data_IF_817281727053
#
_entry.id   IF_817281727053
#
_cell.length_a   1.000
_cell.length_b   1.000
_cell.length_c   1.000
_cell.angle_alpha   90.00
_cell.angle_beta   90.00
_cell.angle_gamma   90.00
#
_symmetry.space_group_name_H-M   'P 1'
#
loop_
_entity.id
_entity.type
_entity.pdbx_description
1 polymer ?
#
# COMPACT_ATOMS: atom_id res chain seq x y z
N UNK A 1 -22.12 5.83 -4.77
CA UNK A 1 -20.91 5.70 -4.04
C UNK A 1 -19.80 6.36 -4.23
N UNK A 2 -19.19 6.49 -2.80
CA UNK A 2 -17.85 7.84 -3.24
C UNK A 2 -16.70 7.02 -3.74
N UNK A 3 -15.85 7.59 -4.82
CA UNK A 3 -14.94 6.42 -5.15
C UNK A 3 -13.86 6.66 -4.20
N UNK A 4 -13.20 5.49 -4.15
CA UNK A 4 -12.23 5.09 -3.38
C UNK A 4 -10.77 5.97 -3.23
N UNK A 5 -10.05 6.48 -2.26
CA UNK A 5 -8.72 7.46 -3.07
C UNK A 5 -7.73 6.67 -2.46
N UNK A 6 -6.76 7.40 -2.67
CA UNK A 6 -5.38 6.68 -2.51
C UNK A 6 -5.02 6.32 -1.28
N UNK A 7 -5.52 7.51 -0.27
CA UNK A 7 -5.16 7.50 0.97
C UNK A 7 -6.14 6.36 1.67
N UNK A 8 -6.87 6.19 1.25
CA UNK A 8 -8.30 4.97 2.19
C UNK A 8 -7.37 3.75 1.26
N UNK A 9 -6.96 3.23 0.49
CA UNK A 9 -6.12 2.41 -0.08
C UNK A 9 -5.09 2.33 1.01
N UNK A 10 -4.17 3.19 0.72
CA UNK A 10 -2.96 3.30 2.01
C UNK A 10 -3.41 2.92 3.21
N UNK A 11 -4.88 3.20 3.86
CA UNK A 11 -5.02 2.99 5.26
C UNK A 11 -5.16 1.60 5.21
N UNK A 12 -5.94 0.94 4.18
CA UNK A 12 -6.48 -0.59 4.62
C UNK A 12 -4.90 -1.34 4.65
N UNK A 13 -4.08 -1.15 4.11
CA UNK A 13 -2.90 -1.83 3.72
C UNK A 13 -2.02 -1.43 4.82
N UNK A 14 -2.04 -0.12 5.71
CA UNK A 14 -1.32 -0.03 6.62
C UNK A 14 -2.25 -0.95 7.65
N UNK A 15 -3.38 -0.59 8.17
CA UNK A 15 -4.14 -0.97 8.65
C UNK A 15 -3.57 -2.99 9.02
N UNK A 16 -3.60 -3.41 7.65
CA UNK A 16 -3.47 -4.89 7.55
C UNK A 16 -1.97 -4.99 7.98
N UNK A 17 -1.06 -4.35 7.97
CA UNK A 17 0.27 -4.59 8.33
C UNK A 17 0.65 -3.80 10.51
N UNK A 18 -0.58 -3.49 10.71
CA UNK A 18 -0.72 -3.19 11.77
C UNK A 18 -0.29 -1.84 12.35
N UNK A 19 -0.27 -0.77 11.23
CA UNK A 19 0.16 0.49 11.28
C UNK A 19 1.96 0.13 12.19
N UNK A 20 2.26 -0.33 11.01
CA UNK A 20 3.62 -0.74 11.46
C UNK A 20 4.62 1.02 11.12
N UNK A 21 4.96 1.09 12.49
CA UNK A 21 6.15 2.93 12.05
C UNK A 21 7.32 2.66 11.07
N UNK A 22 7.63 1.14 10.84
CA UNK A 22 8.97 0.83 10.03
C UNK A 22 8.42 1.42 8.46
N UNK A 23 6.80 1.10 8.21
CA UNK A 23 6.59 0.91 6.75
C UNK A 23 5.82 2.60 6.19
N UNK A 24 6.64 2.46 5.01
CA UNK A 24 6.17 3.88 4.12
C UNK A 24 4.90 3.42 2.70
N UNK A 25 4.46 3.66 2.74
CA UNK A 25 3.77 3.19 1.77
C UNK A 25 3.15 4.51 0.85
N UNK A 26 3.15 4.23 -0.44
CA UNK A 26 3.30 4.88 -1.85
C UNK A 26 1.45 4.17 -2.59
N UNK A 27 0.52 4.81 -3.15
CA UNK A 27 -0.53 4.57 -3.69
C UNK A 27 -0.28 5.31 -5.25
N UNK A 28 -0.96 4.63 -6.03
CA UNK A 28 -0.54 4.56 -7.59
C UNK A 28 -1.93 4.06 -7.93
N UNK A 29 -2.93 5.06 -8.32
CA UNK A 29 -4.18 4.83 -9.08
C UNK A 29 -3.79 3.70 -10.45
N UNK A 30 -4.24 2.41 -10.41
CA UNK A 30 -4.33 1.53 -11.67
C UNK A 30 -5.59 1.25 -11.77
N UNK A 31 -5.88 1.76 -13.50
CA UNK A 31 -6.78 1.57 -14.27
C UNK A 31 -7.91 1.09 -14.05
N UNK A 32 -9.17 0.90 -13.72
CA UNK A 32 -10.37 0.15 -13.33
C UNK A 32 -10.82 0.49 -11.89
N UNK A 33 -10.47 1.36 -11.32
CA UNK A 33 -11.08 1.42 -10.02
C UNK A 33 -10.34 0.83 -9.02
N UNK A 34 -8.86 0.65 -9.59
CA UNK A 34 -7.89 -0.05 -8.07
C UNK A 34 -6.69 0.59 -7.50
N UNK A 35 -6.03 0.35 -6.79
CA UNK A 35 -4.75 1.07 -6.90
C UNK A 35 -3.91 -0.03 -6.18
N UNK A 36 -2.37 0.39 -6.79
CA UNK A 36 -1.53 -0.84 -6.52
C UNK A 36 -0.63 0.40 -5.44
N UNK A 37 -0.69 -0.27 -3.68
CA UNK A 37 0.43 0.56 -2.75
C UNK A 37 1.40 -0.39 -2.59
N UNK A 38 2.51 0.37 -2.99
CA UNK A 38 3.78 -0.13 -2.94
C UNK A 38 4.07 -0.33 -1.07
N UNK A 39 4.53 -0.74 -0.49
CA UNK A 39 4.84 -0.87 0.68
C UNK A 39 6.64 -0.83 1.18
N UNK A 40 7.43 -0.27 1.80
CA UNK A 40 8.68 0.31 1.57
C UNK A 40 9.08 0.38 3.11
N UNK A 41 10.02 -0.76 3.56
CA UNK A 41 10.71 -0.52 5.22
C UNK A 41 11.71 0.39 4.59
N UNK A 42 10.79 0.86 5.94
CA UNK A 42 12.35 2.34 6.34
C UNK A 42 13.79 1.34 6.92
N UNK A 43 13.78 0.70 7.64
CA UNK A 43 14.15 -0.19 8.19
C UNK A 43 15.44 -0.92 7.54
N UNK A 44 15.09 -1.28 6.06
CA UNK A 44 15.49 -1.94 5.24
C UNK A 44 15.59 -1.44 4.14
N UNK A 45 15.88 0.20 3.68
CA UNK A 45 16.27 0.82 3.33
C UNK A 45 17.22 1.98 3.80
N UNK A 46 17.25 1.75 5.01
CA UNK A 46 18.95 2.24 5.52
C UNK A 46 19.76 1.37 6.02
N UNK A 47 19.60 -0.22 5.33
CA UNK A 47 21.09 -0.85 5.67
C UNK A 47 21.30 -0.63 4.22
N UNK A 48 20.66 0.20 3.18
CA UNK A 48 21.00 -0.16 1.54
C UNK A 48 19.89 -1.10 0.59
N UNK A 49 19.17 -1.49 1.50
CA UNK A 49 18.23 -1.86 0.57
C UNK A 49 17.51 -1.60 -0.38
N UNK A 50 16.53 -1.74 -1.30
CA UNK A 50 15.66 -1.07 -1.88
C UNK A 50 14.37 -0.19 -1.04
N UNK A 51 14.17 -1.58 0.03
CA UNK A 51 13.07 -1.32 1.20
C UNK A 51 12.08 -1.58 0.78
N UNK A 52 11.87 -2.50 -0.20
CA UNK A 52 10.74 -2.68 -1.14
C UNK A 52 10.09 -4.05 -0.15
N UNK A 53 9.18 -4.26 0.41
CA UNK A 53 8.80 -5.14 1.03
C UNK A 53 7.34 -5.80 0.21
N UNK A 54 7.21 -4.99 -0.80
CA UNK A 54 5.85 -5.76 -1.45
C UNK A 54 5.18 -4.56 -2.25
N UNK A 55 3.99 -5.04 -3.44
CA UNK A 55 3.26 -4.76 -3.71
C UNK A 55 1.57 -5.37 -3.90
N UNK A 56 0.85 -4.31 -3.08
CA UNK A 56 -0.34 -4.41 -3.60
C UNK A 56 -1.67 -3.93 -4.16
N UNK A 57 -2.58 -4.84 -4.56
CA UNK A 57 -3.99 -3.88 -5.10
C UNK A 57 -4.71 -4.02 -4.57
N UNK A 58 -5.30 -2.78 -4.33
CA UNK A 58 -6.67 -2.62 -3.39
C UNK A 58 -7.96 -2.36 -4.16
N UNK A 59 -8.70 -2.92 -3.63
CA UNK A 59 -10.33 -2.69 -4.82
C UNK A 59 -10.84 -1.41 -4.19
N UNK A 60 -11.94 -0.58 -5.12
CA UNK A 60 -13.11 0.26 -4.46
C UNK A 60 -13.63 -0.83 -3.64
N UNK A 61 -13.79 -2.01 -3.49
CA UNK A 61 -14.65 -2.54 -2.41
C UNK A 61 -14.03 -2.74 -1.22
N UNK A 62 -12.87 -2.96 -0.88
CA UNK A 62 -12.02 -2.75 0.24
C UNK A 62 -11.17 -4.25 0.22
N UNK A 63 -11.14 -4.94 -0.82
CA UNK A 63 -10.65 -6.32 -1.17
C UNK A 63 -9.09 -5.65 -1.77
N UNK A 64 -8.32 -6.35 -0.98
CA UNK A 64 -6.99 -6.41 -1.17
C UNK A 64 -6.00 -7.59 -1.89
N UNK A 65 -5.07 -7.79 -2.74
CA UNK A 65 -4.21 -8.32 -2.60
C UNK A 65 -2.65 -8.61 -3.31
N UNK A 66 -1.54 -9.33 -2.88
CA UNK A 66 -0.60 -9.14 -3.11
C UNK A 66 -0.08 -9.80 -4.65
N UNK A 67 0.34 -8.44 -5.25
CA UNK A 67 0.83 -8.92 -7.09
C UNK A 67 1.78 -9.26 -7.16
#
# INVERSE_FOLDING_TARGET
MTAMTAEEAIEIISDYHQNNPDLRYDAFANGNMTFDVKVISLSLMEQGGSGNVGMYIVTQSGGFWLK
#
